data_IF_276268244680
#
_entry.id   IF_276268244680
#
_cell.length_a   1.000
_cell.length_b   1.000
_cell.length_c   1.000
_cell.angle_alpha   90.00
_cell.angle_beta   90.00
_cell.angle_gamma   90.00
#
_symmetry.space_group_name_H-M   'P 1'
#
loop_
_entity.id
_entity.type
_entity.pdbx_description
1 polymer ?
#
# COMPACT_ATOMS: atom_id res chain seq x y z
N UNK A 1 21.92 22.01 0.88
CA UNK A 1 20.40 21.09 0.98
C UNK A 1 21.64 19.64 0.69
N UNK A 2 21.08 18.85 1.91
CA UNK A 2 21.72 16.99 2.17
C UNK A 2 20.68 16.44 1.18
N UNK A 3 21.68 15.69 0.44
CA UNK A 3 21.14 14.37 -0.69
C UNK A 3 21.13 13.00 0.35
N UNK A 4 20.09 12.02 0.80
CA UNK A 4 20.42 11.37 1.25
C UNK A 4 20.90 9.82 0.89
N UNK A 5 20.68 8.31 1.55
CA UNK A 5 21.38 7.45 0.69
C UNK A 5 20.44 6.70 -0.46
N UNK A 6 19.97 7.25 -0.76
CA UNK A 6 19.11 6.82 -2.11
C UNK A 6 19.50 7.58 -2.92
N UNK A 7 19.78 8.96 -2.98
CA UNK A 7 20.11 10.16 -3.90
C UNK A 7 19.17 11.12 -4.11
N UNK A 8 18.00 10.70 -3.18
CA UNK A 8 16.99 11.68 -3.10
C UNK A 8 17.53 12.86 -1.91
N UNK A 9 16.83 14.07 -1.91
CA UNK A 9 16.73 15.30 -1.25
C UNK A 9 16.00 14.96 0.09
N UNK A 10 17.04 14.63 1.26
CA UNK A 10 16.40 14.53 2.75
C UNK A 10 15.51 15.83 3.19
N UNK A 11 14.73 15.55 3.74
CA UNK A 11 13.60 16.33 4.05
C UNK A 11 13.06 15.62 5.77
N UNK A 12 12.84 16.58 6.41
CA UNK A 12 11.89 16.42 7.45
C UNK A 12 10.29 15.97 7.74
N UNK A 13 10.09 15.69 8.67
CA UNK A 13 8.45 15.32 8.82
C UNK A 13 7.82 16.09 8.39
N UNK A 14 7.93 17.82 7.86
CA UNK A 14 7.10 18.67 7.55
C UNK A 14 7.41 19.19 5.86
N UNK A 15 8.60 18.18 5.81
CA UNK A 15 8.93 18.44 3.90
C UNK A 15 9.57 19.28 3.43
N UNK A 16 10.43 20.24 4.75
CA UNK A 16 11.65 21.29 4.81
C UNK A 16 12.76 20.43 4.64
N UNK A 17 13.90 21.11 3.73
CA UNK A 17 15.34 20.34 3.50
C UNK A 17 16.22 20.94 4.51
N UNK A 18 17.27 20.46 4.54
CA UNK A 18 18.54 21.10 5.16
C UNK A 18 18.84 21.98 5.17
N UNK A 19 18.23 23.21 4.10
CA UNK A 19 18.26 24.46 4.30
C UNK A 19 16.89 25.38 4.54
N UNK A 20 17.18 26.17 5.41
CA UNK A 20 16.14 26.67 6.25
C UNK A 20 15.32 27.53 5.50
N UNK A 21 13.64 27.22 5.34
CA UNK A 21 12.49 27.90 4.45
C UNK A 21 12.64 27.38 2.99
N UNK A 22 13.31 25.98 2.81
CA UNK A 22 13.38 25.55 1.53
C UNK A 22 12.82 23.99 1.64
N UNK A 23 11.75 23.75 0.84
CA UNK A 23 10.96 22.71 1.00
C UNK A 23 11.28 21.58 -0.04
N UNK A 24 10.87 20.41 -0.07
CA UNK A 24 11.25 19.56 -1.84
C UNK A 24 9.62 18.52 -1.04
N UNK A 25 9.25 17.99 -2.51
CA UNK A 25 8.64 17.22 -2.55
C UNK A 25 8.23 16.32 -3.61
N UNK A 26 7.30 15.51 -4.10
CA UNK A 26 7.32 14.28 -5.12
C UNK A 26 8.80 13.15 -4.99
N UNK A 27 9.15 12.93 -6.60
CA UNK A 27 9.38 11.78 -6.75
C UNK A 27 11.68 12.03 -6.48
N UNK A 28 11.96 13.77 -6.44
CA UNK A 28 13.02 13.93 -5.54
C UNK A 28 13.02 13.92 -4.49
N UNK A 29 12.54 13.61 -2.82
CA UNK A 29 12.80 13.42 -2.09
C UNK A 29 13.26 11.73 -1.35
N UNK A 30 13.77 12.30 -0.61
CA UNK A 30 14.11 10.70 0.45
C UNK A 30 12.93 10.97 1.77
N UNK A 31 12.12 9.83 1.76
CA UNK A 31 11.82 9.66 3.14
C UNK A 31 11.62 8.81 4.16
N UNK A 32 11.68 8.37 5.33
CA UNK A 32 11.92 7.17 5.95
C UNK A 32 10.45 6.45 5.26
N UNK A 33 10.48 5.01 5.09
CA UNK A 33 9.11 4.21 4.78
C UNK A 33 8.69 3.62 6.46
N UNK A 34 7.53 3.80 6.41
CA UNK A 34 6.57 4.12 7.53
C UNK A 34 6.76 2.52 7.98
N UNK A 35 7.02 1.44 7.59
CA UNK A 35 7.35 0.71 7.63
C UNK A 35 8.35 -0.46 8.20
N UNK A 36 9.47 0.40 7.76
CA UNK A 36 11.12 0.00 7.94
C UNK A 36 11.87 0.93 8.66
N UNK A 37 11.21 2.31 8.78
CA UNK A 37 12.20 3.39 9.02
C UNK A 37 13.31 3.11 8.01
N UNK A 38 13.36 2.75 6.66
CA UNK A 38 14.29 2.79 6.76
C UNK A 38 14.01 3.82 4.92
N UNK A 39 15.68 4.83 5.11
CA UNK A 39 15.48 6.01 3.98
C UNK A 39 14.59 5.16 2.58
N UNK A 40 14.20 5.76 1.56
CA UNK A 40 13.25 5.54 0.90
C UNK A 40 12.44 6.32 -0.34
N UNK A 41 12.70 5.97 -1.12
CA UNK A 41 12.22 7.25 -2.57
C UNK A 41 10.76 6.55 -3.39
N UNK A 42 9.71 7.20 -3.59
CA UNK A 42 8.64 6.77 -3.87
C UNK A 42 8.20 7.56 -4.93
N UNK A 43 8.09 7.06 -6.05
CA UNK A 43 8.05 7.80 -7.36
C UNK A 43 5.95 7.77 -7.86
N UNK A 44 5.47 8.19 -6.69
CA UNK A 44 4.07 7.96 -7.32
C UNK A 44 3.61 9.25 -6.53
N UNK A 45 2.12 9.82 -7.89
CA UNK A 45 1.63 10.90 -8.42
C UNK A 45 1.00 11.12 -6.44
N UNK A 46 -0.24 10.23 -6.29
CA UNK A 46 -0.72 10.24 -4.96
C UNK A 46 0.06 11.14 -3.46
N UNK A 47 1.30 10.18 -3.51
CA UNK A 47 2.08 10.90 -2.09
C UNK A 47 2.48 12.68 -2.85
N UNK A 48 2.84 12.70 -4.28
CA UNK A 48 3.48 14.14 -4.15
C UNK A 48 2.69 14.72 -4.30
N UNK A 49 1.69 14.93 -4.88
CA UNK A 49 0.25 15.31 -4.76
C UNK A 49 -0.42 16.08 -3.11
N UNK A 50 -0.51 15.44 -2.23
CA UNK A 50 -0.42 15.12 -0.54
C UNK A 50 0.91 16.01 -0.30
N UNK A 51 1.76 15.60 -0.36
CA UNK A 51 3.11 16.42 -0.23
C UNK A 51 3.37 18.09 -0.56
N UNK A 52 2.63 17.93 -1.88
CA UNK A 52 2.25 19.51 -2.11
C UNK A 52 1.54 20.42 -1.38
N UNK A 53 0.38 19.58 -0.78
CA UNK A 53 -0.52 20.27 0.11
C UNK A 53 0.08 20.75 1.24
N UNK A 54 0.54 19.72 2.27
CA UNK A 54 1.57 19.64 3.19
C UNK A 54 2.39 20.80 3.29
N UNK A 55 2.97 20.85 2.37
CA UNK A 55 4.10 21.84 2.23
C UNK A 55 3.86 23.53 1.79
N UNK A 56 2.41 23.83 1.20
CA UNK A 56 1.62 24.37 1.05
C UNK A 56 1.30 24.97 2.46
N UNK A 57 0.59 24.16 3.14
CA UNK A 57 0.52 24.59 5.05
C UNK A 57 1.15 25.35 5.41
N UNK A 58 2.21 24.49 5.46
CA UNK A 58 3.82 24.17 6.18
C UNK A 58 4.09 26.16 5.65
N UNK A 59 4.44 26.33 4.53
CA UNK A 59 4.77 27.93 4.18
C UNK A 59 4.32 28.89 4.44
N UNK A 60 2.54 28.47 4.72
CA UNK A 60 2.19 29.60 5.20
C UNK A 60 1.50 29.80 6.47
N UNK A 61 1.40 28.64 7.05
CA UNK A 61 1.23 28.42 8.91
C UNK A 61 2.29 28.26 9.80
N UNK A 62 3.27 28.39 8.61
CA UNK A 62 4.32 27.37 9.67
C UNK A 62 4.56 25.60 9.58
N UNK A 63 5.74 25.14 9.89
CA UNK A 63 5.43 23.47 10.38
C UNK A 63 4.87 22.94 11.10
N UNK A 64 3.69 22.55 10.35
CA UNK A 64 2.20 22.78 11.43
C UNK A 64 1.61 21.04 11.31
N UNK A 65 2.01 20.91 10.04
CA UNK A 65 1.19 19.47 9.16
C UNK A 65 2.57 18.67 8.73
N UNK A 66 2.35 17.57 10.09
CA UNK A 66 3.59 16.29 8.99
C UNK A 66 3.23 15.39 8.18
N UNK A 67 4.43 15.10 7.43
CA UNK A 67 4.12 14.07 6.36
C UNK A 67 4.74 12.63 7.00
N UNK A 68 3.47 12.13 7.28
CA UNK A 68 3.72 10.20 7.76
C UNK A 68 4.19 9.00 6.79
N UNK A 69 4.87 9.49 5.69
CA UNK A 69 5.48 8.71 4.84
C UNK A 69 4.12 7.99 3.76
N UNK A 70 4.58 6.95 3.16
CA UNK A 70 3.72 6.42 1.74
C UNK A 70 4.51 4.96 1.76
N UNK A 71 3.43 4.32 1.39
CA UNK A 71 3.82 2.75 1.69
C UNK A 71 3.86 2.27 -0.26
N UNK A 72 3.56 2.99 -1.20
CA UNK A 72 4.11 2.65 -2.61
C UNK A 72 2.76 2.03 -2.61
N UNK A 73 1.21 2.27 -2.63
CA UNK A 73 0.53 2.11 -3.08
C UNK A 73 0.50 1.94 -4.64
N UNK A 74 0.40 1.36 -5.88
CA UNK A 74 0.56 2.00 -7.36
C UNK A 74 -0.52 0.53 -8.03
N UNK A 75 -0.35 0.84 -9.50
CA UNK A 75 -1.66 0.48 -10.09
C UNK A 75 -1.44 0.45 -11.40
N UNK A 76 -1.17 -0.42 -11.87
CA UNK A 76 -1.25 -0.31 -13.81
C UNK A 76 -2.30 -1.52 -14.66
N UNK A 77 -2.49 -1.30 -15.63
CA UNK A 77 -3.24 -1.66 -16.53
C UNK A 77 -2.29 -2.35 -17.78
N UNK A 78 -2.30 -3.45 -18.11
CA UNK A 78 -1.51 -4.37 -19.19
C UNK A 78 -2.66 -5.16 -19.81
N UNK A 79 -3.56 -4.05 -21.35
CA UNK A 79 -4.28 -4.56 -21.80
C UNK A 79 -5.32 -4.13 -21.07
N UNK A 80 -6.36 -5.88 -21.03
CA UNK A 80 -7.14 -6.17 -20.11
C UNK A 80 -6.86 -6.28 -18.96
N UNK A 81 -5.73 -6.61 -18.14
CA UNK A 81 -5.36 -6.97 -17.14
C UNK A 81 -4.92 -5.61 -16.21
N UNK A 82 -5.65 -5.52 -14.85
CA UNK A 82 -4.96 -4.68 -13.95
C UNK A 82 -3.96 -5.08 -12.90
N UNK A 83 -3.34 -5.02 -12.69
CA UNK A 83 -1.91 -5.29 -11.56
C UNK A 83 -1.85 -4.01 -10.47
N UNK A 84 -2.19 -4.37 -9.54
CA UNK A 84 -1.56 -3.64 -8.37
C UNK A 84 -0.94 -3.75 -6.85
N UNK A 85 -0.11 -3.23 -6.36
CA UNK A 85 0.67 -3.55 -5.59
C UNK A 85 0.61 -2.31 -4.09
N UNK A 86 0.51 -3.17 -2.75
CA UNK A 86 0.87 -2.02 -1.98
C UNK A 86 1.98 -2.35 -0.75
N UNK A 87 2.67 -1.92 0.19
CA UNK A 87 3.55 -2.32 1.03
C UNK A 87 5.28 -2.75 0.29
N UNK A 88 5.48 -3.74 1.37
CA UNK A 88 6.29 -4.71 1.52
C UNK A 88 6.09 -5.96 0.63
N UNK A 89 6.74 -6.25 -0.48
CA UNK A 89 6.78 -7.45 -1.38
C UNK A 89 7.85 -8.43 -0.74
N UNK A 90 7.33 -9.64 -1.11
CA UNK A 90 8.57 -10.74 -0.59
C UNK A 90 10.08 -10.35 -1.19
N UNK A 91 10.06 -10.29 -2.05
CA UNK A 91 11.69 -10.05 -2.75
C UNK A 91 12.32 -8.58 -1.97
N UNK A 92 11.34 -7.62 -1.59
CA UNK A 92 12.13 -6.72 -0.11
C UNK A 92 12.01 -7.07 0.92
N UNK A 93 11.55 -7.52 1.55
CA UNK A 93 11.46 -8.40 2.84
C UNK A 93 12.38 -9.24 3.12
N UNK A 94 12.73 -10.17 1.54
CA UNK A 94 13.96 -10.72 2.19
C UNK A 94 15.22 -9.87 1.91
N UNK A 95 15.53 -9.12 1.31
CA UNK A 95 16.37 -7.90 1.19
C UNK A 95 17.02 -7.25 2.44
N UNK A 96 15.69 -6.86 3.25
CA UNK A 96 15.94 -6.43 4.39
C UNK A 96 15.99 -7.35 5.51
N UNK A 97 16.20 -8.55 5.24
CA UNK A 97 16.54 -9.71 6.34
C UNK A 97 14.89 -9.57 7.40
N UNK A 98 13.93 -9.45 6.89
CA UNK A 98 12.59 -9.68 7.35
C UNK A 98 11.84 -10.43 7.38
N UNK A 99 11.33 -11.59 8.60
CA UNK A 99 11.33 -12.57 8.30
C UNK A 99 9.32 -12.26 8.16
N UNK A 100 9.02 -12.89 7.28
CA UNK A 100 7.64 -13.42 6.83
C UNK A 100 6.98 -14.49 6.57
N UNK A 101 5.69 -14.38 6.20
CA UNK A 101 4.91 -15.70 5.80
C UNK A 101 4.38 -14.89 4.43
N UNK A 102 3.31 -15.79 3.28
CA UNK A 102 2.96 -15.26 2.45
C UNK A 102 1.96 -16.34 2.03
N UNK A 103 1.14 -15.78 1.82
CA UNK A 103 -0.11 -16.48 1.50
C UNK A 103 -0.64 -16.05 -0.31
N UNK A 104 -1.18 -16.82 -1.06
CA UNK A 104 -2.13 -16.63 -2.29
C UNK A 104 -3.19 -17.16 -2.60
N UNK A 105 -4.23 -15.73 -3.08
CA UNK A 105 -5.49 -16.68 -3.10
C UNK A 105 -6.00 -16.64 -4.35
N UNK A 106 -6.88 -17.29 -5.11
CA UNK A 106 -7.25 -17.36 -6.19
C UNK A 106 -8.52 -17.33 -6.61
N UNK A 107 -9.45 -16.32 -6.87
CA UNK A 107 -10.96 -16.05 -6.39
C UNK A 107 -11.24 -15.59 -8.16
N UNK A 108 -13.06 -15.11 -7.92
CA UNK A 108 -13.44 -14.56 -9.15
C UNK A 108 -13.29 -13.08 -8.09
N UNK A 109 -13.72 -12.00 -9.57
CA UNK A 109 -13.84 -10.34 -9.42
C UNK A 109 -15.62 -10.59 -8.54
N UNK A 110 -16.37 -11.17 -8.53
CA UNK A 110 -17.82 -11.35 -7.91
C UNK A 110 -18.33 -12.63 -8.00
N UNK A 111 -19.52 -12.79 -7.62
CA UNK A 111 -20.39 -13.92 -7.62
C UNK A 111 -20.12 -14.75 -8.58
N UNK A 112 -19.72 -16.28 -8.76
CA UNK A 112 -19.02 -16.60 -10.04
C UNK A 112 -20.62 -17.33 -10.55
N UNK A 113 -21.68 -16.99 -9.77
CA UNK A 113 -23.13 -17.44 -10.68
C UNK A 113 -23.44 -16.15 -11.03
N UNK A 114 -23.40 -15.69 -11.12
CA UNK A 114 -23.40 -13.61 -11.73
C UNK A 114 -23.05 -13.70 -12.87
N UNK A 115 -23.17 -13.19 -14.43
CA UNK A 115 -22.08 -13.48 -15.77
C UNK A 115 -21.16 -12.55 -15.26
N UNK A 116 -20.07 -12.81 -16.12
CA UNK A 116 -18.73 -12.09 -16.80
C UNK A 116 -17.88 -12.31 -15.41
N UNK A 117 -17.93 -13.10 -14.51
CA UNK A 117 -17.07 -13.34 -13.00
C UNK A 117 -15.52 -13.46 -13.67
N UNK A 118 -14.72 -13.01 -13.59
CA UNK A 118 -13.56 -12.96 -14.13
C UNK A 118 -12.05 -12.94 -12.79
N UNK A 119 -11.23 -13.65 -13.44
CA UNK A 119 -10.05 -14.10 -12.49
C UNK A 119 -9.69 -12.98 -11.98
N UNK A 120 -9.23 -13.04 -10.41
CA UNK A 120 -8.99 -11.98 -9.76
C UNK A 120 -7.67 -12.98 -8.22
N UNK A 121 -6.56 -12.69 -8.17
CA UNK A 121 -5.52 -13.35 -7.88
C UNK A 121 -5.19 -12.37 -6.59
N UNK A 122 -4.76 -12.42 -5.38
CA UNK A 122 -4.70 -11.53 -4.25
C UNK A 122 -3.19 -12.46 -3.39
N UNK A 123 -1.52 -11.86 -3.67
CA UNK A 123 -1.13 -12.20 -2.47
C UNK A 123 -0.92 -11.71 -1.15
N UNK A 124 -0.95 -11.84 -0.21
CA UNK A 124 -0.18 -11.05 0.94
C UNK A 124 1.20 -11.31 1.00
N UNK A 125 1.49 -10.61 2.08
CA UNK A 125 3.06 -11.16 2.99
C UNK A 125 2.63 -10.16 4.49
N UNK A 126 2.77 -10.88 5.30
CA UNK A 126 2.54 -10.62 6.99
C UNK A 126 3.68 -11.11 7.72
N UNK A 127 3.71 -10.07 8.71
CA UNK A 127 4.67 -10.89 10.01
C UNK A 127 4.16 -12.80 10.70
N UNK A 128 4.67 -13.90 10.51
CA UNK A 128 3.90 -14.91 10.99
C UNK A 128 4.03 -15.25 12.17
N UNK A 129 4.40 -14.35 13.20
CA UNK A 129 3.96 -14.57 14.36
C UNK A 129 2.59 -13.44 15.04
N UNK A 130 2.63 -11.83 14.67
CA UNK A 130 1.35 -11.36 14.66
C UNK A 130 0.48 -11.30 13.70
N UNK A 131 0.82 -11.89 12.24
CA UNK A 131 -0.24 -10.73 11.50
C UNK A 131 -0.53 -10.07 10.88
N UNK A 132 0.69 -9.09 10.86
CA UNK A 132 0.67 -7.55 10.61
C UNK A 132 0.98 -7.70 9.38
N UNK A 133 0.17 -7.16 8.48
CA UNK A 133 0.27 -6.78 7.43
C UNK A 133 1.39 -5.99 6.78
N UNK A 134 2.42 -6.61 6.02
CA UNK A 134 3.45 -6.08 5.51
C UNK A 134 3.31 -5.53 3.77
N UNK A 135 2.07 -6.38 3.27
CA UNK A 135 2.33 -5.85 1.86
C UNK A 135 1.12 -6.49 1.24
N UNK A 136 0.59 -6.53 -0.27
CA UNK A 136 -0.05 -7.18 -0.87
C UNK A 136 0.40 -6.98 -2.08
N UNK A 137 -0.25 -7.94 -3.38
CA UNK A 137 -0.12 -7.89 -4.30
C UNK A 137 -1.33 -8.31 -4.89
N UNK A 138 -2.47 -7.56 -6.17
CA UNK A 138 -3.43 -8.25 -6.51
C UNK A 138 -3.26 -7.90 -8.18
N UNK A 139 -3.77 -9.20 -9.02
CA UNK A 139 -3.76 -9.28 -10.20
C UNK A 139 -5.44 -9.81 -10.97
N UNK A 140 -5.77 -9.51 -12.01
CA UNK A 140 -7.41 -9.60 -12.35
C UNK A 140 -7.41 -8.50 -13.81
N UNK A 141 -8.58 -9.33 -13.77
CA UNK A 141 -9.32 -8.11 -15.08
C UNK A 141 -10.53 -7.11 -14.59
N UNK A 142 -10.88 -6.71 -13.09
CA UNK A 142 -12.19 -6.42 -12.56
C UNK A 142 -11.62 -6.22 -10.86
N UNK A 143 -11.87 -5.34 -10.25
CA UNK A 143 -12.79 -4.69 -9.10
C UNK A 143 -10.99 -5.19 -8.26
N UNK A 144 -9.50 -4.75 -9.16
CA UNK A 144 -8.12 -5.28 -8.35
C UNK A 144 -7.96 -3.78 -7.38
N UNK A 145 -8.59 -2.99 -7.85
CA UNK A 145 -8.47 -0.97 -7.21
C UNK A 145 -8.86 -1.41 -6.25
N UNK A 146 -10.09 -1.54 -5.96
CA UNK A 146 -11.11 -1.68 -4.35
C UNK A 146 -10.31 -2.28 -3.22
N UNK A 147 -10.00 -3.41 -3.63
CA UNK A 147 -9.45 -4.26 -3.15
C UNK A 147 -7.71 -3.98 -2.73
N UNK A 148 -7.04 -3.60 -3.36
CA UNK A 148 -5.07 -3.56 -3.13
C UNK A 148 -5.72 -1.84 -2.42
N UNK A 149 -6.44 -1.03 -2.47
CA UNK A 149 -7.12 0.43 -1.54
C UNK A 149 -7.28 0.26 -0.09
N UNK A 150 -8.10 -0.86 -0.20
CA UNK A 150 -8.73 -1.52 1.53
C UNK A 150 -7.60 -1.89 1.59
N UNK A 151 -6.76 -2.86 1.03
CA UNK A 151 -5.49 -3.20 1.64
C UNK A 151 -4.64 -2.36 2.28
N UNK A 152 -3.91 -1.40 1.39
CA UNK A 152 -3.37 -0.78 1.70
C UNK A 152 -3.60 0.55 3.20
N UNK A 153 -4.92 0.96 2.74
CA UNK A 153 -5.90 1.39 4.44
C UNK A 153 -5.16 0.54 5.61
N UNK A 154 -5.84 -0.95 5.68
CA UNK A 154 -5.37 -1.51 6.31
C UNK A 154 -3.85 -1.66 7.55
N UNK A 155 -2.97 -2.05 5.99
CA UNK A 155 -1.41 -1.39 6.14
C UNK A 155 -1.28 -0.66 6.93
N UNK A 156 -1.43 0.61 6.26
CA UNK A 156 -1.16 2.33 7.04
C UNK A 156 -1.75 2.07 8.26
N UNK A 157 -2.76 1.26 9.04
CA UNK A 157 -3.44 1.64 10.55
C UNK A 157 -2.99 0.64 11.20
N UNK A 158 -1.72 0.00 10.72
CA UNK A 158 -0.96 -1.20 11.45
C UNK A 158 -2.02 -2.70 11.69
N UNK A 159 -2.78 -3.11 10.65
CA UNK A 159 -3.74 -4.07 10.53
C UNK A 159 -3.12 -4.98 10.51
N UNK A 160 -3.88 -6.34 10.89
CA UNK A 160 -3.41 -7.78 10.38
C UNK A 160 -4.28 -8.66 9.55
N UNK A 161 -3.88 -9.74 9.37
CA UNK A 161 -4.42 -10.79 8.43
C UNK A 161 -6.08 -11.30 9.18
N UNK A 162 -6.21 -11.01 10.21
CA UNK A 162 -7.25 -11.18 10.89
C UNK A 162 -8.25 -10.16 11.05
N UNK A 163 -7.73 -8.58 10.98
CA UNK A 163 -8.47 -7.33 10.58
C UNK A 163 -9.11 -7.93 8.98
N UNK A 164 -8.46 -8.54 8.65
CA UNK A 164 -9.07 -8.37 7.06
C UNK A 164 -9.82 -9.63 6.41
N UNK A 165 -9.59 -10.26 7.33
CA UNK A 165 -10.62 -11.85 7.48
C UNK A 165 -12.23 -10.59 7.98
N UNK A 166 -12.12 -9.90 8.96
CA UNK A 166 -13.14 -9.37 9.31
C UNK A 166 -13.75 -8.05 8.27
N UNK A 167 -12.79 -7.49 7.71
CA UNK A 167 -13.86 -6.46 6.99
C UNK A 167 -15.15 -6.69 6.23
N UNK A 168 -16.03 -5.43 6.97
CA UNK A 168 -17.52 -5.53 5.97
C UNK A 168 -17.40 -4.90 4.88
N UNK A 169 -18.29 -6.14 3.96
CA UNK A 169 -18.01 -5.81 2.61
C UNK A 169 -19.18 -5.48 1.79
N UNK A 170 -19.08 -4.21 0.67
CA UNK A 170 -20.30 -4.27 0.06
C UNK A 170 -20.64 -5.59 -0.75
N UNK A 171 -21.92 -6.69 -0.35
CA UNK A 171 -22.51 -7.53 -1.19
C UNK A 171 -23.59 -7.01 -2.36
N UNK A 172 -23.10 -7.55 -3.62
CA UNK A 172 -24.14 -7.57 -4.36
C UNK A 172 -23.88 -8.60 -5.57
N UNK A 173 -24.64 -9.27 -6.31
CA UNK A 173 -24.07 -10.70 -6.96
C UNK A 173 -23.05 -10.08 -8.06
N UNK A 174 -23.12 -8.95 -8.93
CA UNK A 174 -22.62 -8.16 -9.84
C UNK A 174 -21.28 -7.52 -9.24
N UNK A 175 -21.24 -7.10 -8.32
CA UNK A 175 -19.99 -6.50 -7.75
C UNK A 175 -18.93 -7.02 -6.55
N UNK A 176 -19.54 -7.85 -6.08
CA UNK A 176 -18.61 -8.71 -4.92
C UNK A 176 -19.23 -10.72 -5.61
N UNK A 177 -18.63 -11.05 -4.22
CA UNK A 177 -18.80 -12.69 -3.69
C UNK A 177 -19.38 -12.38 -1.94
N UNK A 178 -20.18 -12.88 -1.63
CA UNK A 178 -20.85 -12.61 -0.25
C UNK A 178 -19.56 -13.00 0.98
N UNK A 179 -18.42 -13.98 0.72
CA UNK A 179 -16.89 -13.76 1.04
C UNK A 179 -16.21 -13.13 -0.57
N UNK A 180 -15.84 -11.87 -0.05
CA UNK A 180 -15.08 -11.14 -0.65
C UNK A 180 -13.81 -11.77 -1.00
N UNK A 181 -13.16 -11.59 -2.31
CA UNK A 181 -11.62 -12.06 -2.52
C UNK A 181 -10.69 -11.57 -0.79
N UNK A 182 -10.59 -9.98 -0.61
CA UNK A 182 -10.23 -9.94 0.49
C UNK A 182 -10.15 -10.69 1.65
N UNK A 183 -11.74 -10.71 2.06
CA UNK A 183 -11.69 -11.73 3.32
C UNK A 183 -11.41 -13.57 3.04
N UNK A 184 -10.98 -13.68 1.98
CA UNK A 184 -10.94 -14.91 1.88
C UNK A 184 -9.06 -15.48 1.76
N UNK A 185 -8.77 -14.58 1.44
CA UNK A 185 -7.26 -13.81 1.64
C UNK A 185 -6.79 -13.40 3.15
N UNK A 186 -7.46 -12.39 3.98
CA UNK A 186 -7.47 -13.00 5.28
C UNK A 186 -7.30 -14.16 6.31
N UNK A 187 -8.74 -15.11 5.92
CA UNK A 187 -8.85 -16.31 6.68
C UNK A 187 -7.81 -17.34 5.80
N UNK A 188 -7.23 -17.59 4.61
CA UNK A 188 -6.23 -18.24 4.17
C UNK A 188 -5.02 -18.26 4.59
N UNK A 189 -4.36 -16.61 5.13
CA UNK A 189 -3.21 -16.10 5.68
C UNK A 189 -3.64 -16.43 7.27
N UNK A 190 -4.58 -16.69 7.89
CA UNK A 190 -4.43 -16.58 9.25
C UNK A 190 -5.11 -18.38 9.86
N UNK A 191 -4.66 -18.98 8.91
CA UNK A 191 -4.15 -20.43 8.85
C UNK A 191 -3.18 -20.98 8.34
N UNK A 192 -2.29 -20.22 8.13
CA UNK A 192 -0.62 -20.38 7.86
C UNK A 192 0.42 -19.75 9.39
#
# INVERSE_FOLDING_TARGET
IRIGETGGIRVDEYLETSAKDIYAVGDAIEFPHPITGKPWLNYLANPANRQGRIVADNMVFGNTTRYEGAIGTSIAKVFDMTVASTGLPAKRLRQLGIEYAASTTHSASHAGYYPDALPLTIKLTFDPRTGHLYGAQSVGYDGVDKRIDQIALLIKRGGTVRDLAEVEHCYAPPVSSAKDPIAIAGYTANNI
#
